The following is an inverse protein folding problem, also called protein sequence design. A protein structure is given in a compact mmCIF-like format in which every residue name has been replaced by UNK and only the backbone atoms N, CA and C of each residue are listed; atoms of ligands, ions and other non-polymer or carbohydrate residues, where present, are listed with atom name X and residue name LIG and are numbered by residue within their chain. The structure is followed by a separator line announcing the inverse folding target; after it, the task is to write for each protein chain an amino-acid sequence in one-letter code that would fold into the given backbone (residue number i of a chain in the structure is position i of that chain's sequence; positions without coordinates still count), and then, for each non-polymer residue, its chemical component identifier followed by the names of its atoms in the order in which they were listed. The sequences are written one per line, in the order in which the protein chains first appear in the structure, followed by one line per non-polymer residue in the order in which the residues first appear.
data_IF_491478975364
#
_entry.id   IF_491478975364
#
_cell.length_a   1.000
_cell.length_b   1.000
_cell.length_c   1.000
_cell.angle_alpha   90.00
_cell.angle_beta   90.00
_cell.angle_gamma   90.00
#
_symmetry.space_group_name_H-M   'P 1'
#
loop_
_entity.id
_entity.type
_entity.pdbx_description
1 polymer ?
#
# COMPACT_ATOMS: atom_id res chain seq x y z
N UNK A 1 21.73 -44.23 28.02
CA UNK A 1 20.62 -44.58 28.45
C UNK A 1 20.34 -44.45 30.31
N UNK A 2 20.03 -42.92 30.53
CA UNK A 2 19.56 -42.95 31.98
C UNK A 2 19.46 -41.39 32.11
N UNK A 3 19.08 -40.49 30.79
CA UNK A 3 18.50 -39.34 31.57
C UNK A 3 16.92 -39.40 31.00
N UNK A 4 16.34 -39.53 30.31
CA UNK A 4 14.90 -39.47 29.57
C UNK A 4 14.15 -40.08 30.71
N UNK A 5 14.08 -40.75 30.68
CA UNK A 5 12.78 -41.64 31.92
C UNK A 5 12.46 -41.33 33.01
N UNK A 6 12.90 -39.97 33.74
CA UNK A 6 12.23 -39.46 34.72
C UNK A 6 10.66 -38.63 34.53
N UNK A 7 10.68 -37.61 33.58
CA UNK A 7 9.89 -36.96 33.10
C UNK A 7 8.82 -37.43 32.54
N UNK A 8 9.20 -38.45 31.65
CA UNK A 8 8.26 -39.58 30.86
C UNK A 8 7.66 -40.69 31.81
N UNK A 9 7.93 -40.73 33.00
CA UNK A 9 7.37 -41.86 33.67
C UNK A 9 5.92 -42.06 34.29
N UNK A 10 5.28 -41.03 33.67
CA UNK A 10 3.72 -40.50 34.14
C UNK A 10 3.08 -40.85 32.91
N UNK A 11 3.41 -40.72 31.79
CA UNK A 11 3.11 -41.38 30.37
C UNK A 11 3.60 -42.55 30.15
N UNK A 12 4.23 -42.64 30.57
CA UNK A 12 4.85 -44.05 30.54
C UNK A 12 4.21 -45.51 31.64
N UNK A 13 3.50 -44.92 32.64
CA UNK A 13 2.31 -44.96 33.44
C UNK A 13 0.87 -46.00 32.46
N UNK A 14 0.59 -44.79 31.58
CA UNK A 14 -0.43 -44.73 31.16
C UNK A 14 -0.12 -45.58 29.50
N UNK A 15 1.08 -45.69 28.87
CA UNK A 15 1.32 -46.57 28.10
C UNK A 15 3.51 -46.45 27.74
N UNK A 16 3.64 -47.34 27.95
CA UNK A 16 4.82 -47.05 27.52
C UNK A 16 5.70 -46.82 26.43
N UNK A 17 4.83 -47.57 25.35
CA UNK A 17 5.36 -47.70 23.47
C UNK A 17 4.81 -45.81 23.22
N UNK A 18 3.83 -45.03 24.10
CA UNK A 18 3.69 -43.74 23.82
C UNK A 18 4.08 -42.99 24.03
N UNK A 19 4.89 -43.37 25.80
CA UNK A 19 5.47 -42.48 26.14
C UNK A 19 7.30 -42.66 25.14
N UNK A 20 7.75 -43.61 24.53
CA UNK A 20 8.66 -43.80 23.99
C UNK A 20 8.91 -42.83 22.76
N UNK A 21 7.34 -43.41 21.84
CA UNK A 21 7.13 -42.36 20.80
C UNK A 21 7.22 -40.80 21.17
N UNK A 22 6.42 -40.56 21.98
CA UNK A 22 6.39 -39.19 22.27
C UNK A 22 7.50 -38.30 22.57
N UNK A 23 8.34 -39.22 23.26
CA UNK A 23 9.64 -38.77 23.94
C UNK A 23 10.56 -38.72 22.88
N UNK A 24 10.39 -38.56 21.30
CA UNK A 24 11.31 -38.68 20.38
C UNK A 24 10.76 -37.59 19.70
N UNK A 25 9.29 -37.15 19.50
CA UNK A 25 8.91 -36.16 19.20
C UNK A 25 8.73 -34.21 19.89
N UNK A 26 9.40 -34.70 21.19
CA UNK A 26 8.93 -33.66 22.36
C UNK A 26 9.91 -33.73 22.77
N UNK A 27 10.63 -32.35 23.47
CA UNK A 27 11.78 -32.37 23.82
C UNK A 27 11.32 -32.35 25.91
N UNK A 28 10.34 -32.21 26.07
CA UNK A 28 10.02 -32.11 27.48
C UNK A 28 8.53 -32.16 27.66
N UNK A 29 7.95 -32.64 28.87
CA UNK A 29 6.67 -32.98 28.77
C UNK A 29 5.89 -31.66 29.30
N UNK A 30 5.97 -30.72 29.12
CA UNK A 30 5.52 -29.34 29.25
C UNK A 30 5.10 -29.07 27.74
N UNK A 31 6.03 -29.32 26.45
CA UNK A 31 5.66 -28.95 25.44
C UNK A 31 4.72 -30.01 24.66
N UNK A 32 5.01 -31.25 25.07
CA UNK A 32 4.03 -32.33 24.95
C UNK A 32 2.53 -32.30 25.39
N UNK A 33 2.45 -31.36 26.41
CA UNK A 33 0.85 -31.03 26.89
C UNK A 33 0.42 -29.68 26.61
N UNK A 34 1.12 -29.12 26.03
CA UNK A 34 0.64 -27.74 25.75
C UNK A 34 0.71 -28.15 23.88
N UNK A 35 0.91 -29.04 23.20
CA UNK A 35 0.41 -29.56 21.90
C UNK A 35 -0.73 -30.37 21.53
N UNK A 36 -1.58 -30.58 23.03
CA UNK A 36 -2.95 -31.51 22.92
C UNK A 36 -4.27 -30.34 23.48
N UNK A 37 -4.41 -29.65 22.46
CA UNK A 37 -5.76 -28.84 22.55
C UNK A 37 -7.22 -29.01 22.77
N UNK A 38 -7.57 -30.60 22.08
CA UNK A 38 -8.40 -30.73 22.99
C UNK A 38 -8.21 -32.42 22.67
N UNK A 39 -9.59 -33.14 22.97
CA UNK A 39 -9.58 -34.52 23.08
C UNK A 39 -9.63 -35.93 21.87
N UNK A 40 -9.77 -34.34 20.93
CA UNK A 40 -10.00 -35.24 19.56
C UNK A 40 -8.52 -34.58 19.03
N UNK A 41 -7.69 -34.28 19.72
CA UNK A 41 -6.16 -33.99 19.13
C UNK A 41 -5.58 -35.10 20.36
N UNK A 42 -5.90 -35.29 21.47
CA UNK A 42 -5.31 -36.55 21.79
C UNK A 42 -5.51 -37.54 21.10
N UNK A 43 -6.89 -37.80 21.16
CA UNK A 43 -6.82 -39.10 19.95
C UNK A 43 -6.22 -39.17 18.89
N UNK A 44 -6.34 -38.36 17.71
CA UNK A 44 -5.44 -38.52 16.64
C UNK A 44 -3.82 -38.36 17.32
N UNK A 45 -3.29 -37.73 18.26
CA UNK A 45 -1.95 -38.04 18.45
C UNK A 45 -1.64 -39.60 18.84
N UNK A 46 -2.61 -40.23 19.86
CA UNK A 46 -2.31 -41.59 19.83
C UNK A 46 -2.56 -42.27 18.82
N UNK A 47 -3.51 -42.22 17.65
CA UNK A 47 -3.49 -43.07 16.30
C UNK A 47 -2.32 -42.88 15.66
N UNK A 48 -1.77 -41.90 15.38
CA UNK A 48 -0.26 -41.43 14.67
C UNK A 48 0.36 -41.53 15.32
N UNK A 49 0.51 -41.91 16.86
CA UNK A 49 1.78 -42.89 17.33
C UNK A 49 1.46 -44.01 17.56
N UNK A 50 0.26 -44.41 17.08
CA UNK A 50 0.47 -46.32 17.46
C UNK A 50 0.11 -47.08 16.20
N UNK A 51 -0.14 -46.25 14.89
CA UNK A 51 -0.84 -46.91 13.48
C UNK A 51 -0.91 -47.95 13.18
N UNK A 52 0.07 -48.96 13.57
CA UNK A 52 -0.51 -50.33 13.54
C UNK A 52 -0.08 -51.38 14.90
N UNK A 53 -0.65 -51.13 15.61
CA UNK A 53 0.07 -51.52 16.93
C UNK A 53 -1.01 -52.40 17.25
N UNK A 54 -2.01 -51.37 17.70
CA UNK A 54 -2.76 -51.99 18.16
C UNK A 54 -4.58 -51.69 18.08
N UNK A 55 -5.55 -52.54 18.49
CA UNK A 55 -6.77 -52.15 18.00
C UNK A 55 -7.48 -50.96 17.96
N UNK A 56 -8.49 -50.30 17.33
CA UNK A 56 -9.25 -49.17 17.41
C UNK A 56 -9.88 -48.34 18.56
N UNK A 57 -10.04 -49.28 18.86
CA UNK A 57 -10.89 -49.14 20.38
C UNK A 57 -9.58 -49.10 21.63
N UNK A 58 -8.71 -49.33 21.85
CA UNK A 58 -7.72 -49.43 22.68
C UNK A 58 -6.83 -47.85 22.62
N UNK A 59 -6.94 -47.31 20.99
CA UNK A 59 -6.42 -46.31 20.96
C UNK A 59 -7.69 -45.14 21.48
N UNK A 60 -9.19 -45.36 21.47
CA UNK A 60 -9.53 -44.53 21.79
C UNK A 60 -9.45 -44.67 23.21
N UNK A 61 -9.32 -45.69 23.87
CA UNK A 61 -9.44 -45.76 25.68
C UNK A 61 -8.31 -45.12 25.82
N UNK A 62 -7.12 -44.85 25.44
CA UNK A 62 -5.79 -44.70 25.52
C UNK A 62 -5.53 -42.99 25.10
N UNK A 63 -6.09 -42.42 24.42
CA UNK A 63 -6.40 -41.32 24.13
C UNK A 63 -7.34 -40.63 25.26
N UNK A 64 -8.76 -40.95 25.76
CA UNK A 64 -9.29 -40.49 26.39
C UNK A 64 -8.39 -40.42 27.94
N UNK A 65 -8.15 -41.41 28.04
CA UNK A 65 -6.91 -41.33 28.84
C UNK A 65 -5.70 -40.25 29.29
N UNK A 66 -5.06 -40.23 28.15
CA UNK A 66 -4.01 -39.24 27.94
C UNK A 66 -4.85 -37.97 28.40
N UNK A 67 -5.98 -37.74 27.83
CA UNK A 67 -6.40 -36.48 27.73
C UNK A 67 -6.73 -36.00 28.91
N UNK A 68 -7.55 -37.15 30.21
CA UNK A 68 -7.09 -36.90 31.57
C UNK A 68 -6.28 -36.85 31.95
N UNK A 69 -5.01 -36.99 31.80
CA UNK A 69 -4.13 -36.92 32.10
C UNK A 69 -3.64 -35.36 31.80
N UNK A 70 -3.80 -35.00 30.78
CA UNK A 70 -3.35 -33.46 30.67
C UNK A 70 -4.35 -32.31 31.00
N UNK A 71 -5.19 -32.82 31.48
CA UNK A 71 -6.21 -31.76 32.65
C UNK A 71 -5.97 -32.15 33.71
N UNK A 72 -4.85 -33.48 34.28
CA UNK A 72 -4.61 -33.26 36.12
C UNK A 72 -3.17 -32.38 35.78
N UNK A 73 -2.76 -31.85 34.68
CA UNK A 73 -1.01 -31.33 35.13
C UNK A 73 -1.45 -30.44 34.04
N UNK A 74 -2.16 -29.31 34.59
CA UNK A 74 -2.32 -28.04 33.87
C UNK A 74 -0.53 -27.23 34.19
N UNK A 75 -0.68 -26.07 33.29
CA UNK A 75 0.68 -25.61 33.48
C UNK A 75 0.19 -24.14 34.17
N UNK A 76 1.24 -23.66 34.46
CA UNK A 76 1.06 -22.41 35.07
C UNK A 76 -0.08 -21.04 34.68
N UNK A 77 0.22 -21.19 33.98
CA UNK A 77 -0.64 -20.58 32.99
C UNK A 77 -2.20 -20.81 32.83
N UNK A 78 -2.68 -21.90 32.76
CA UNK A 78 -3.53 -22.34 32.74
C UNK A 78 -4.29 -21.96 33.77
N UNK A 79 -3.37 -21.71 35.24
CA UNK A 79 -3.83 -21.81 36.15
C UNK A 79 -4.42 -20.16 36.75
N UNK A 80 -3.57 -19.48 35.77
CA UNK A 80 -3.68 -18.17 35.99
C UNK A 80 -5.32 -18.29 34.94
N UNK A 81 -5.35 -18.19 33.85
CA UNK A 81 -6.65 -18.07 32.92
C UNK A 81 -7.89 -18.72 33.73
N UNK A 82 -7.90 -19.75 34.31
CA UNK A 82 -9.05 -20.39 35.42
C UNK A 82 -8.90 -19.97 36.70
N UNK A 83 -8.03 -18.71 37.15
CA UNK A 83 -8.34 -17.85 38.61
C UNK A 83 -8.18 -16.56 37.97
N UNK A 84 -8.77 -16.02 36.70
CA UNK A 84 -8.71 -15.00 35.85
C UNK A 84 -10.44 -15.15 35.62
N UNK A 85 -10.96 -16.12 35.15
CA UNK A 85 -12.58 -16.82 35.25
C UNK A 85 -12.99 -16.82 36.27
N UNK A 86 -12.25 -17.39 37.74
CA UNK A 86 -13.02 -17.96 38.92
C UNK A 86 -13.07 -16.63 39.64
N UNK A 87 -11.83 -15.54 39.68
CA UNK A 87 -12.29 -14.19 40.15
C UNK A 87 -13.22 -13.28 39.67
N UNK A 88 -13.61 -13.49 38.06
CA UNK A 88 -14.66 -12.72 37.59
C UNK A 88 -16.07 -13.19 37.67
N UNK A 89 -15.81 -14.39 38.37
CA UNK A 89 -16.95 -15.31 38.44
C UNK A 89 -17.81 -14.85 40.08
N UNK A 90 -16.66 -14.55 41.25
CA UNK A 90 -16.80 -14.28 42.28
C UNK A 90 -16.92 -13.14 42.97
N UNK A 91 -16.76 -12.13 42.24
CA UNK A 91 -16.60 -10.68 42.33
C UNK A 91 -17.94 -10.27 42.82
N UNK A 92 -18.17 -9.71 43.48
CA UNK A 92 -19.25 -8.72 44.30
C UNK A 92 -19.16 -7.18 43.06
N UNK A 93 -19.52 -7.25 41.45
CA UNK A 93 -19.40 -6.51 41.22
C UNK A 93 -20.51 -5.77 40.97
N UNK A 94 -20.73 -4.98 41.91
CA UNK A 94 -22.04 -4.19 41.55
C UNK A 94 -21.95 -2.89 39.91
N UNK A 95 -22.44 -3.62 39.32
CA UNK A 95 -22.77 -3.12 37.99
C UNK A 95 -23.92 -2.23 38.51
N UNK A 96 -23.41 -0.62 38.53
CA UNK A 96 -24.28 0.23 38.29
C UNK A 96 -24.57 0.08 36.45
N UNK A 97 -25.74 -0.48 36.08
CA UNK A 97 -25.49 -0.99 35.17
C UNK A 97 -26.49 0.51 34.41
N UNK A 98 -25.32 1.24 33.64
CA UNK A 98 -26.08 1.51 32.67
C UNK A 98 -26.19 0.40 31.23
N UNK A 99 -26.90 -0.31 30.84
CA UNK A 99 -26.88 -1.23 29.84
C UNK A 99 -26.32 -0.20 28.19
N UNK A 100 -25.00 -0.14 28.27
CA UNK A 100 -24.61 -0.32 27.36
C UNK A 100 -24.05 -1.07 26.55
N UNK A 101 -23.84 -1.51 25.15
CA UNK A 101 -23.51 -2.63 24.48
C UNK A 101 -22.24 -2.43 24.63
N UNK A 102 -21.23 -3.63 24.97
CA UNK A 102 -19.78 -3.58 25.45
C UNK A 102 -19.45 -3.25 23.54
N UNK A 103 -19.96 -3.50 22.85
CA UNK A 103 -19.51 -3.11 20.97
C UNK A 103 -19.58 -1.57 21.20
N UNK A 104 -20.95 -1.16 21.31
CA UNK A 104 -20.88 0.50 21.55
C UNK A 104 -20.00 1.03 22.28
N UNK A 105 -19.82 0.50 23.47
CA UNK A 105 -18.56 1.22 23.93
C UNK A 105 -17.11 1.51 23.55
N UNK A 106 -16.70 0.00 22.55
CA UNK A 106 -15.91 0.08 22.05
C UNK A 106 -15.69 0.74 21.02
N UNK A 107 -16.45 0.83 20.28
CA UNK A 107 -16.56 2.19 19.01
C UNK A 107 -16.23 3.16 19.34
N UNK A 108 -17.26 3.80 20.51
CA UNK A 108 -17.26 5.04 21.14
C UNK A 108 -15.43 5.62 21.66
N UNK A 109 -15.45 4.88 22.36
CA UNK A 109 -13.48 4.77 22.92
C UNK A 109 -12.63 4.83 21.57
N UNK A 110 -13.17 4.11 20.60
CA UNK A 110 -11.54 4.48 19.19
C UNK A 110 -12.43 5.65 18.83
N UNK A 111 -13.61 6.02 18.15
CA UNK A 111 -13.70 7.21 17.73
C UNK A 111 -13.68 8.31 18.71
N UNK A 112 -13.59 7.98 19.82
CA UNK A 112 -13.17 9.35 20.75
C UNK A 112 -11.39 9.97 20.53
N UNK A 113 -10.83 9.02 20.10
CA UNK A 113 -9.43 8.96 20.15
C UNK A 113 -8.55 8.73 18.20
N UNK A 114 -8.41 10.02 17.59
CA UNK A 114 -8.01 9.23 15.93
C UNK A 114 -6.27 8.63 16.26
N UNK A 115 -5.77 8.61 17.25
CA UNK A 115 -4.49 7.83 17.66
C UNK A 115 -5.00 6.15 17.46
N UNK A 116 -6.26 5.78 18.06
CA UNK A 116 -6.98 4.76 18.39
C UNK A 116 -7.91 4.06 17.02
N UNK A 117 -8.56 5.36 16.01
CA UNK A 117 -9.06 4.70 15.10
C UNK A 117 -7.51 5.04 14.06
N UNK A 118 -7.16 5.30 13.95
CA UNK A 118 -5.94 4.60 13.18
C UNK A 118 -5.43 3.23 13.26
N UNK A 119 -5.08 3.35 14.54
CA UNK A 119 -4.38 1.71 14.84
C UNK A 119 -5.10 0.50 14.15
N UNK A 120 -6.36 1.12 14.68
CA UNK A 120 -7.36 0.08 14.16
C UNK A 120 -7.64 0.08 12.66
N UNK A 121 -7.69 0.88 12.11
CA UNK A 121 -7.65 0.82 10.57
C UNK A 121 -6.55 0.55 10.21
N UNK A 122 -5.32 0.46 10.86
CA UNK A 122 -4.19 0.04 9.82
C UNK A 122 -3.98 -1.29 10.14
N UNK A 123 -4.60 -2.09 11.13
CA UNK A 123 -4.83 -3.15 11.87
C UNK A 123 -6.08 -4.30 10.47
N UNK A 124 -7.05 -3.22 10.17
CA UNK A 124 -7.73 -3.83 9.16
C UNK A 124 -7.19 -3.36 7.96
N UNK A 125 -6.42 -2.61 7.20
CA UNK A 125 -5.45 -2.59 6.44
C UNK A 125 -4.84 -3.97 6.22
N UNK A 126 -4.24 -4.45 7.62
CA UNK A 126 -3.61 -5.50 7.04
C UNK A 126 -4.04 -6.94 6.89
N UNK A 127 -5.37 -6.91 7.59
CA UNK A 127 -6.20 -7.92 7.21
C UNK A 127 -6.63 -7.87 6.10
N UNK A 128 -7.41 -7.17 5.31
CA UNK A 128 -7.75 -6.83 4.17
C UNK A 128 -7.19 -7.85 3.03
N UNK A 129 -5.99 -7.98 3.14
CA UNK A 129 -5.28 -7.77 1.91
C UNK A 129 -5.72 -7.24 0.61
N UNK A 130 -5.42 -7.67 -0.72
CA UNK A 130 -4.83 -6.78 -1.54
C UNK A 130 -6.17 -6.60 -2.53
N UNK A 131 -7.33 -7.16 -2.27
CA UNK A 131 -8.46 -7.43 -3.17
C UNK A 131 -9.57 -6.40 -2.84
N UNK A 132 -9.03 -4.99 -2.79
CA UNK A 132 -10.25 -3.89 -2.62
C UNK A 132 -10.32 -2.85 -3.74
N UNK A 133 -11.13 -2.69 -4.31
CA UNK A 133 -11.02 -1.39 -5.21
C UNK A 133 -10.33 -0.32 -5.30
N UNK A 134 -9.58 0.17 -5.89
CA UNK A 134 -9.13 1.39 -6.10
C UNK A 134 -9.83 2.75 -5.73
N UNK A 135 -11.22 3.09 -5.25
CA UNK A 135 -11.79 3.61 -4.65
C UNK A 135 -11.38 3.69 -3.36
N UNK A 136 -11.88 2.10 -2.66
CA UNK A 136 -12.13 2.16 -1.59
C UNK A 136 -10.37 2.45 -0.88
N UNK A 137 -9.18 1.88 -1.83
CA UNK A 137 -8.36 2.59 -1.54
C UNK A 137 -7.84 3.91 -1.32
N UNK A 138 -8.14 4.81 -2.19
CA UNK A 138 -8.14 6.05 -1.73
C UNK A 138 -8.42 6.71 -0.95
N UNK A 139 -10.13 6.27 -0.44
CA UNK A 139 -10.72 6.18 0.70
C UNK A 139 -10.00 5.97 2.16
N UNK A 140 -9.53 4.83 2.29
CA UNK A 140 -8.81 4.14 2.93
C UNK A 140 -7.32 5.07 3.49
N UNK A 141 -6.67 5.33 2.27
CA UNK A 141 -5.56 6.33 2.63
C UNK A 141 -6.10 7.53 2.80
N UNK A 142 -7.00 8.15 2.19
CA UNK A 142 -7.88 9.40 2.93
C UNK A 142 -7.58 9.51 4.16
N UNK A 143 -8.35 8.83 4.41
CA UNK A 143 -8.83 8.54 6.28
C UNK A 143 -7.61 8.14 6.77
N UNK A 144 -6.35 7.04 6.43
CA UNK A 144 -5.50 6.90 6.98
C UNK A 144 -4.44 8.40 7.65
N UNK A 145 -4.31 9.30 6.83
CA UNK A 145 -3.17 10.53 6.93
C UNK A 145 -4.18 11.55 6.91
N UNK A 146 -5.84 11.62 7.51
CA UNK A 146 -6.43 12.69 7.80
C UNK A 146 -6.27 12.06 9.01
N UNK A 147 -6.79 11.00 9.95
CA UNK A 147 -6.19 10.71 10.84
C UNK A 147 -4.90 10.90 11.96
N UNK A 148 -3.80 10.78 10.84
CA UNK A 148 -2.44 10.93 11.05
C UNK A 148 -2.22 12.74 11.74
N UNK A 149 -2.88 13.53 10.76
CA UNK A 149 -2.44 14.71 10.76
C UNK A 149 -3.26 15.12 11.75
N UNK A 150 -4.29 14.86 12.24
CA UNK A 150 -5.49 15.15 13.18
C UNK A 150 -4.55 14.57 14.22
N UNK A 151 -4.31 13.30 14.95
CA UNK A 151 -3.00 13.39 15.70
C UNK A 151 -2.26 14.65 15.94
N UNK A 152 -1.24 14.98 14.93
CA UNK A 152 -0.19 15.61 15.31
C UNK A 152 -1.09 17.58 15.57
N UNK A 153 -2.22 17.37 14.93
CA UNK A 153 -2.92 18.99 15.49
C UNK A 153 -3.63 18.95 16.93
N UNK A 154 -3.86 17.85 17.37
CA UNK A 154 -4.18 17.29 18.61
C UNK A 154 -2.71 17.06 19.96
N UNK A 155 -2.05 16.50 19.53
CA UNK A 155 -0.31 17.13 19.89
C UNK A 155 0.17 18.30 20.02
N UNK A 156 -0.02 19.07 18.87
CA UNK A 156 -0.17 20.58 19.17
C UNK A 156 -0.81 21.68 19.76
N UNK A 157 -1.94 21.18 20.39
CA UNK A 157 -2.79 21.55 21.03
C UNK A 157 -3.88 23.03 20.32
N UNK A 158 -3.50 22.68 18.70
CA UNK A 158 -4.25 23.66 17.62
C UNK A 158 -6.06 24.01 18.38
N UNK A 159 -6.46 25.40 18.36
CA UNK A 159 -7.84 25.26 18.80
C UNK A 159 -8.82 24.36 18.09
N UNK A 160 -9.02 23.94 17.05
CA UNK A 160 -9.83 23.04 16.60
C UNK A 160 -9.87 21.60 17.79
N UNK A 161 -8.49 21.27 17.69
CA UNK A 161 -8.66 20.12 18.49
C UNK A 161 -9.55 19.78 19.92
N UNK A 162 -9.58 20.94 20.69
CA UNK A 162 -10.66 21.42 21.82
C UNK A 162 -12.36 21.19 21.13
N UNK A 163 -12.44 21.80 20.32
CA UNK A 163 -14.12 21.87 19.96
C UNK A 163 -13.99 20.43 19.20
N UNK A 164 -13.31 19.42 18.32
CA UNK A 164 -13.90 18.36 17.87
C UNK A 164 -13.24 17.18 19.04
N UNK A 165 -12.84 17.51 19.70
CA UNK A 165 -13.01 16.25 21.04
C UNK A 165 -14.35 16.28 21.66
N UNK A 166 -14.68 17.68 21.48
CA UNK A 166 -16.03 17.28 22.47
C UNK A 166 -17.01 17.16 21.54
N UNK A 167 -17.02 16.61 20.37
CA UNK A 167 -17.98 16.29 19.31
C UNK A 167 -18.35 14.44 19.81
N UNK A 168 -19.61 13.88 19.41
CA UNK A 168 -20.39 12.78 19.50
C UNK A 168 -19.14 11.78 18.82
N UNK A 169 -18.48 12.16 17.39
CA UNK A 169 -17.59 11.20 16.47
C UNK A 169 -16.50 11.83 16.05
N UNK A 170 -15.26 12.53 16.82
CA UNK A 170 -13.99 13.22 17.08
C UNK A 170 -13.76 12.45 15.89
N UNK A 171 -13.48 11.24 15.30
CA UNK A 171 -12.50 10.71 14.53
C UNK A 171 -13.48 10.92 12.86
N UNK A 172 -14.62 10.72 12.38
CA UNK A 172 -15.18 11.14 11.33
C UNK A 172 -15.22 12.79 11.30
N UNK A 173 -15.06 13.37 12.06
CA UNK A 173 -15.34 14.85 12.32
C UNK A 173 -13.58 15.08 11.52
N UNK A 174 -12.79 14.48 12.43
CA UNK A 174 -11.26 14.87 11.16
C UNK A 174 -11.24 14.50 10.23
N UNK A 175 -11.69 13.58 9.83
CA UNK A 175 -11.89 12.93 9.09
C UNK A 175 -12.72 13.98 7.47
N UNK A 176 -13.65 14.59 7.96
CA UNK A 176 -14.75 15.60 7.28
C UNK A 176 -13.96 17.20 7.06
N UNK A 177 -12.85 17.49 8.27
CA UNK A 177 -12.34 19.00 8.34
C UNK A 177 -11.05 18.95 7.58
N UNK A 178 -10.93 17.53 7.07
CA UNK A 178 -9.24 17.54 5.88
C UNK A 178 -10.62 17.58 4.45
N UNK A 179 -11.50 18.15 4.29
CA UNK A 179 -12.44 17.96 3.16
C UNK A 179 -12.39 17.38 2.03
N UNK A 180 -12.30 17.70 0.87
CA UNK A 180 -11.68 17.16 -0.80
C UNK A 180 -10.29 16.91 -0.99
N UNK A 181 -9.65 16.91 0.00
CA UNK A 181 -8.13 17.22 -0.22
C UNK A 181 -8.33 15.28 -0.40
N UNK A 182 -7.02 15.15 -1.57
CA UNK A 182 -6.96 13.63 -1.88
C UNK A 182 -5.83 13.01 -0.62
N UNK A 183 -6.06 11.90 -0.68
CA UNK A 183 -5.20 10.87 -0.10
C UNK A 183 -3.37 11.25 0.06
N UNK A 184 -3.14 11.49 -1.09
CA UNK A 184 -2.24 11.30 -1.38
C UNK A 184 -1.12 12.94 -1.17
N UNK A 185 -2.25 13.80 -1.01
CA UNK A 185 -1.56 15.24 -1.36
C UNK A 185 -1.16 15.42 0.93
N UNK A 186 -2.60 14.73 1.46
CA UNK A 186 -2.35 14.52 3.01
C UNK A 186 -1.16 13.84 3.02
N UNK A 187 -1.02 12.70 2.75
CA UNK A 187 0.02 11.89 2.86
C UNK A 187 1.50 12.82 2.85
N UNK A 188 1.91 13.24 1.74
CA UNK A 188 3.00 14.44 1.44
C UNK A 188 2.94 15.22 2.38
N UNK A 189 2.03 16.14 3.06
CA UNK A 189 2.10 17.11 4.03
C UNK A 189 2.72 16.28 5.62
N UNK A 190 1.97 14.74 5.78
CA UNK A 190 2.62 14.15 7.14
C UNK A 190 3.84 13.89 6.84
N UNK A 191 4.00 13.29 6.00
CA UNK A 191 5.70 13.21 5.65
C UNK A 191 6.84 14.10 5.47
N UNK A 192 6.21 15.71 4.77
CA UNK A 192 7.27 16.13 5.08
C UNK A 192 7.04 17.32 6.84
N UNK A 193 5.85 17.41 7.58
CA UNK A 193 6.11 17.66 8.94
C UNK A 193 6.52 16.72 9.72
N UNK A 194 6.50 15.40 9.70
CA UNK A 194 7.07 14.42 10.48
C UNK A 194 8.39 14.76 10.88
N UNK A 195 9.38 14.92 10.20
CA UNK A 195 10.96 15.37 10.61
C UNK A 195 11.07 16.61 11.56
N UNK A 196 10.19 17.47 11.09
CA UNK A 196 10.11 18.65 11.33
C UNK A 196 9.43 18.68 13.18
N UNK A 197 8.26 17.65 13.17
CA UNK A 197 7.60 17.80 14.63
C UNK A 197 8.95 16.88 15.34
N UNK A 198 9.17 15.68 14.70
CA UNK A 198 10.51 15.34 15.67
C UNK A 198 11.32 15.48 16.34
N UNK A 199 12.22 16.50 15.10
CA UNK A 199 13.25 17.75 16.04
C UNK A 199 12.32 18.77 16.74
N UNK A 200 11.47 19.39 16.55
CA UNK A 200 10.95 20.22 17.81
C UNK A 200 11.04 19.79 18.91
N UNK A 201 10.20 18.42 19.11
CA UNK A 201 10.20 16.91 20.16
C UNK A 201 11.64 17.23 20.86
N UNK A 202 12.47 16.88 19.88
CA UNK A 202 14.26 16.65 20.83
C UNK A 202 14.53 18.13 21.15
N UNK A 203 14.60 18.96 20.39
CA UNK A 203 15.05 19.88 20.39
C UNK A 203 14.16 21.22 22.18
N UNK A 204 13.04 21.18 21.61
CA UNK A 204 12.31 21.50 22.50
C UNK A 204 11.27 21.68 23.50
N UNK A 205 10.97 20.33 23.24
CA UNK A 205 10.15 19.57 24.28
C UNK A 205 8.79 19.48 24.11
N UNK A 206 8.47 20.27 22.39
CA UNK A 206 7.04 20.48 21.90
C UNK A 206 6.75 20.25 20.47
N UNK A 207 5.53 19.64 19.92
CA UNK A 207 4.96 19.24 19.06
C UNK A 207 4.74 20.39 18.30
N UNK A 208 4.77 21.54 18.42
CA UNK A 208 4.54 22.75 17.73
C UNK A 208 5.54 24.02 17.64
N UNK A 209 5.67 24.56 17.08
CA UNK A 209 6.90 25.88 17.11
C UNK A 209 6.35 27.02 17.50
N UNK A 210 6.73 27.54 18.82
CA UNK A 210 6.29 28.79 19.18
C UNK A 210 6.13 29.71 18.47
N UNK A 211 6.93 30.42 17.45
CA UNK A 211 7.18 31.45 16.71
C UNK A 211 8.12 30.59 15.61
N UNK A 212 8.25 32.01 14.07
CA UNK A 212 8.84 31.74 13.13
C UNK A 212 10.47 31.35 12.70
N UNK A 213 10.94 31.85 14.20
CA UNK A 213 12.43 31.39 14.40
C UNK A 213 12.84 29.99 14.16
N UNK A 214 11.74 29.53 14.86
CA UNK A 214 12.08 27.95 15.27
C UNK A 214 12.12 27.08 14.05
N UNK A 215 11.13 27.44 13.09
CA UNK A 215 11.02 26.64 11.99
C UNK A 215 12.18 27.29 10.92
N UNK A 216 13.07 28.29 11.24
CA UNK A 216 14.28 28.65 10.10
C UNK A 216 15.29 28.35 11.24
N UNK A 217 15.31 28.00 11.70
CA UNK A 217 16.47 27.41 12.52
C UNK A 217 16.18 26.08 12.00
N UNK A 218 15.24 25.33 12.33
CA UNK A 218 15.53 24.10 11.75
C UNK A 218 15.49 24.11 9.96
N UNK A 219 15.55 25.00 9.06
CA UNK A 219 15.82 24.46 7.80
C UNK A 219 16.91 24.87 7.53
N UNK A 220 17.85 25.76 8.43
CA UNK A 220 19.41 26.29 8.67
C UNK A 220 20.20 25.20 8.79
N UNK A 221 19.59 24.14 10.09
CA UNK A 221 20.51 23.43 11.05
C UNK A 221 20.48 22.23 10.01
N UNK A 222 18.95 22.02 9.07
CA UNK A 222 18.97 20.77 8.26
C UNK A 222 19.88 20.50 7.19
N UNK A 223 19.81 21.93 6.39
CA UNK A 223 20.70 22.68 5.43
C UNK A 223 22.49 22.05 5.80
N UNK A 224 22.65 22.16 6.79
CA UNK A 224 24.25 22.05 7.36
C UNK A 224 24.92 20.54 7.78
N UNK A 225 23.45 19.61 8.07
CA UNK A 225 23.52 18.68 8.28
C UNK A 225 23.70 17.94 7.12
N UNK A 226 22.90 18.16 6.17
CA UNK A 226 22.23 17.70 4.77
C UNK A 226 21.48 18.84 3.89
N UNK A 227 22.35 19.04 2.57
CA UNK A 227 21.82 19.49 1.82
C UNK A 227 20.48 19.33 0.82
N UNK A 228 19.24 20.30 1.78
CA UNK A 228 18.18 20.27 1.33
C UNK A 228 17.87 20.10 -0.48
N UNK A 229 16.36 19.27 -0.70
CA UNK A 229 15.87 19.26 -1.86
C UNK A 229 15.00 20.89 -2.10
N UNK A 230 15.09 21.44 -3.58
CA UNK A 230 14.71 23.18 -3.65
C UNK A 230 13.04 22.59 -3.40
N UNK A 231 12.66 21.64 -3.74
CA UNK A 231 11.27 21.86 -3.04
C UNK A 231 10.97 21.30 -1.36
N UNK A 232 11.37 21.29 -0.60
CA UNK A 232 11.50 20.91 1.02
C UNK A 232 10.87 22.25 1.87
N UNK A 233 11.56 23.25 1.68
CA UNK A 233 10.84 24.18 2.76
C UNK A 233 9.79 24.70 1.90
N UNK A 234 9.64 24.93 0.92
CA UNK A 234 7.85 25.33 0.11
C UNK A 234 7.20 24.35 1.01
N UNK A 235 7.66 22.71 0.69
CA UNK A 235 6.62 21.72 0.99
C UNK A 235 6.44 21.87 2.98
N UNK A 236 6.94 22.03 3.67
CA UNK A 236 7.18 22.27 5.24
C UNK A 236 6.17 23.64 5.17
N UNK A 237 6.49 24.66 4.58
CA UNK A 237 5.27 25.36 4.80
C UNK A 237 4.13 24.96 4.03
N UNK A 238 3.93 24.81 2.94
CA UNK A 238 2.52 24.13 3.04
C UNK A 238 1.99 22.75 4.37
N UNK A 239 2.66 22.55 4.54
CA UNK A 239 2.26 21.15 5.82
C UNK A 239 1.63 21.87 7.23
N UNK A 240 2.58 23.46 7.55
CA UNK A 240 2.07 24.22 8.83
C UNK A 240 0.85 24.81 7.98
N UNK A 241 0.94 25.53 6.98
CA UNK A 241 -0.59 26.21 6.28
C UNK A 241 -1.54 25.12 6.55
N UNK A 242 -1.59 23.75 6.16
CA UNK A 242 -2.61 22.90 6.24
C UNK A 242 -3.27 22.56 7.82
N UNK A 243 -2.38 22.74 8.13
CA UNK A 243 -2.51 21.98 9.99
C UNK A 243 -3.05 23.15 10.73
N UNK A 244 -2.89 24.70 10.48
CA UNK A 244 -3.46 25.69 10.57
C UNK A 244 -4.33 26.14 10.29
N UNK A 245 -4.88 25.75 8.73
CA UNK A 245 -5.88 25.49 8.19
C UNK A 245 -6.94 25.13 8.92
N UNK A 246 -6.90 23.55 9.06
CA UNK A 246 -7.76 22.65 9.93
C UNK A 246 -7.82 22.62 11.48
N UNK A 247 -6.38 23.00 12.05
CA UNK A 247 -6.54 23.62 13.44
C UNK A 247 -7.15 24.80 13.85
N UNK A 248 -7.93 25.56 12.74
CA UNK A 248 -8.53 26.90 12.78
C UNK A 248 -7.68 27.93 13.55
N UNK A 249 -6.40 27.81 13.54
CA UNK A 249 -5.86 29.14 14.10
C UNK A 249 -5.56 30.50 12.97
N UNK A 250 -6.44 31.55 14.09
CA UNK A 250 -6.61 32.61 13.69
C UNK A 250 -5.51 33.24 12.83
N UNK A 251 -6.00 34.35 11.90
CA UNK A 251 -5.12 34.60 10.90
C UNK A 251 -3.81 35.45 11.51
N UNK A 252 -4.02 35.83 12.47
CA UNK A 252 -3.12 36.70 12.72
C UNK A 252 -1.91 35.91 13.66
N UNK A 253 -2.55 34.81 14.30
CA UNK A 253 -1.51 33.91 14.68
C UNK A 253 -0.89 32.98 13.57
N UNK A 254 -1.22 33.06 12.76
CA UNK A 254 -0.57 32.06 11.06
C UNK A 254 0.99 32.37 11.23
N UNK A 255 1.70 31.19 11.32
CA UNK A 255 3.20 31.21 11.02
C UNK A 255 3.60 31.03 9.75
N UNK A 256 2.51 30.12 9.20
CA UNK A 256 2.30 30.25 7.30
C UNK A 256 2.04 31.73 6.96
N UNK A 257 1.24 32.65 7.12
CA UNK A 257 1.42 33.72 6.61
C UNK A 257 2.19 34.97 7.03
N UNK A 258 3.21 34.85 7.91
CA UNK A 258 4.43 35.75 8.86
C UNK A 258 5.15 36.00 7.26
N UNK A 259 5.18 37.32 7.24
CA UNK A 259 6.53 37.65 5.67
C UNK A 259 7.39 37.70 6.17
N UNK A 260 8.05 37.13 7.02
CA UNK A 260 9.41 36.81 6.77
C UNK A 260 9.61 35.15 7.08
N UNK A 261 8.79 33.86 7.66
CA UNK A 261 8.79 33.07 6.99
C UNK A 261 8.85 32.76 5.43
N UNK A 262 7.37 33.25 5.20
CA UNK A 262 7.19 33.43 3.36
C UNK A 262 8.40 33.69 2.48
N UNK A 263 9.25 35.09 2.91
CA UNK A 263 10.76 35.30 2.22
C UNK A 263 11.91 34.70 2.60
N UNK A 264 11.69 34.16 3.47
CA UNK A 264 13.01 33.08 3.62
C UNK A 264 12.65 31.61 2.87
N UNK A 265 11.39 30.62 2.89
CA UNK A 265 11.31 29.70 2.04
C UNK A 265 11.40 30.19 0.69
N UNK A 266 10.98 31.64 0.16
CA UNK A 266 11.47 31.86 -1.60
C UNK A 266 12.64 31.59 -1.54
N UNK A 267 13.79 32.58 -0.64
CA UNK A 267 14.95 32.81 -0.93
C UNK A 267 15.55 31.97 -0.60
N UNK A 268 15.49 30.77 0.18
CA UNK A 268 15.88 29.30 0.16
C UNK A 268 15.60 28.58 -1.04
N UNK A 269 14.26 28.11 -1.67
CA UNK A 269 13.73 28.03 -2.44
C UNK A 269 14.87 28.33 -3.98
N UNK A 270 14.73 29.59 -4.34
CA UNK A 270 15.90 30.34 -5.52
C UNK A 270 17.26 29.60 -4.94
N UNK A 271 18.08 29.99 -4.05
CA UNK A 271 18.93 29.45 -3.79
C UNK A 271 19.44 27.68 -4.10
N UNK A 272 18.42 26.86 -3.63
CA UNK A 272 18.58 25.73 -3.62
C UNK A 272 18.31 25.31 -5.41
N UNK A 273 17.43 26.10 -5.94
CA UNK A 273 17.39 26.12 -7.29
C UNK A 273 18.42 26.72 -8.38
N UNK A 274 19.15 27.51 -7.75
CA UNK A 274 20.62 28.19 -8.72
C UNK A 274 21.78 26.95 -8.28
N UNK A 275 21.78 25.99 -7.44
CA UNK A 275 22.67 25.21 -6.88
C UNK A 275 22.79 24.08 -7.55
N UNK A 276 20.80 23.61 -7.94
CA UNK A 276 20.63 22.34 -8.50
C UNK A 276 20.86 22.55 -9.78
N UNK A 277 21.32 21.16 -10.48
CA UNK A 277 21.24 20.94 -11.59
C UNK A 277 19.86 21.27 -12.44
N UNK A 278 20.19 21.62 -13.65
CA UNK A 278 18.89 22.04 -13.97
C UNK A 278 17.53 21.23 -14.56
N UNK A 279 16.32 21.58 -14.02
CA UNK A 279 15.69 20.22 -14.85
C UNK A 279 15.76 19.50 -15.58
N UNK A 280 16.39 18.21 -15.67
CA UNK A 280 16.35 17.43 -16.46
C UNK A 280 14.94 17.15 -17.21
N UNK A 281 13.84 17.64 -17.85
CA UNK A 281 13.13 17.20 -18.15
C UNK A 281 12.84 15.40 -18.85
N UNK A 282 12.11 14.93 -18.58
CA UNK A 282 12.00 13.89 -19.09
C UNK A 282 12.21 13.81 -20.49
N UNK A 283 13.14 12.80 -21.12
CA UNK A 283 13.40 13.41 -22.74
C UNK A 283 11.83 12.61 -23.70
N UNK A 284 11.84 13.76 -24.03
CA UNK A 284 10.49 13.21 -25.41
C UNK A 284 11.04 12.45 -26.00
N UNK A 285 9.59 11.56 -26.56
CA UNK A 285 10.00 10.43 -26.84
C UNK A 285 10.34 11.04 -28.53
N UNK A 286 11.28 10.40 -29.25
CA UNK A 286 11.32 11.11 -30.75
C UNK A 286 10.65 10.54 -31.77
N UNK A 287 10.14 10.73 -32.92
CA UNK A 287 9.64 10.76 -33.56
C UNK A 287 9.77 9.15 -34.58
N UNK A 288 11.26 8.85 -34.31
CA UNK A 288 11.33 7.56 -34.41
C UNK A 288 10.85 6.53 -33.97
N UNK A 289 10.88 6.93 -32.37
CA UNK A 289 10.64 6.31 -31.17
C UNK A 289 8.58 5.35 -31.64
N UNK A 290 8.08 6.86 -31.96
CA UNK A 290 6.90 6.34 -32.61
C UNK A 290 6.50 5.76 -33.73
N UNK A 291 7.19 5.65 -34.96
CA UNK A 291 7.51 5.51 -35.83
C UNK A 291 7.90 3.26 -35.73
N UNK A 292 9.17 3.02 -35.08
CA UNK A 292 9.01 2.01 -34.49
C UNK A 292 8.09 1.22 -33.67
N UNK A 293 7.71 2.00 -32.67
CA UNK A 293 6.37 1.65 -32.60
C UNK A 293 4.95 1.17 -33.05
N UNK A 294 4.85 2.06 -33.76
CA UNK A 294 4.00 1.93 -35.43
C UNK A 294 4.27 0.65 -35.78
N UNK A 295 5.34 0.62 -36.76
CA UNK A 295 5.73 -0.51 -37.33
C UNK A 295 5.73 -2.10 -36.28
N UNK A 296 6.22 -1.69 -35.23
CA UNK A 296 5.94 -2.60 -34.21
C UNK A 296 4.24 -3.57 -33.91
N UNK A 297 3.34 -2.78 -33.93
CA UNK A 297 1.83 -2.64 -33.29
C UNK A 297 1.54 -3.64 -34.45
N UNK A 298 2.08 -3.02 -36.17
CA UNK A 298 1.59 -4.07 -37.13
C UNK A 298 1.98 -5.06 -37.50
N UNK A 299 3.53 -5.11 -37.24
CA UNK A 299 4.05 -7.00 -37.20
C UNK A 299 3.70 -7.73 -36.58
N UNK A 300 3.46 -9.15 -37.25
CA UNK A 300 2.24 -10.00 -36.39
C UNK A 300 3.33 -10.83 -35.93
N UNK A 301 4.73 -10.81 -36.46
CA UNK A 301 6.01 -11.85 -35.93
C UNK A 301 6.26 -11.08 -34.73
N UNK A 302 6.12 -10.10 -34.45
CA UNK A 302 6.32 -9.01 -33.12
C UNK A 302 5.42 -9.78 -31.93
N UNK A 303 5.97 -10.34 -30.58
CA UNK A 303 5.20 -10.99 -29.52
C UNK A 303 4.47 -9.93 -29.15
N UNK A 304 3.11 -10.57 -28.78
CA UNK A 304 2.07 -10.01 -28.32
C UNK A 304 1.94 -9.11 -27.46
N UNK A 305 2.74 -8.91 -26.13
CA UNK A 305 3.22 -8.26 -25.10
C UNK A 305 4.02 -6.28 -25.57
N UNK A 306 4.84 -7.01 -26.75
CA UNK A 306 5.52 -6.02 -27.13
C UNK A 306 4.87 -5.30 -27.80
N UNK A 307 3.87 -5.81 -28.91
CA UNK A 307 3.07 -5.03 -29.88
C UNK A 307 1.50 -4.50 -28.73
N UNK A 308 1.38 -4.66 -27.77
CA UNK A 308 0.45 -4.08 -26.27
C UNK A 308 1.08 -2.81 -25.83
N UNK A 309 2.28 -3.09 -25.34
CA UNK A 309 3.13 -2.26 -25.24
C UNK A 309 3.46 -0.85 -26.02
N UNK A 310 3.45 -1.04 -27.47
CA UNK A 310 3.83 -0.46 -28.05
C UNK A 310 2.25 0.70 -28.83
N UNK A 311 1.42 0.11 -28.57
CA UNK A 311 0.13 0.54 -28.81
C UNK A 311 -0.59 1.50 -27.58
N UNK A 312 -0.37 0.87 -26.98
CA UNK A 312 -0.65 1.44 -24.94
C UNK A 312 0.24 2.90 -25.43
N UNK A 313 1.51 2.97 -25.66
CA UNK A 313 2.50 4.17 -25.50
C UNK A 313 2.17 4.84 -26.94
N UNK A 314 1.51 4.60 -28.32
CA UNK A 314 0.85 5.56 -29.12
C UNK A 314 -0.37 5.74 -28.48
N UNK A 315 -1.15 5.42 -27.70
CA UNK A 315 -2.38 5.79 -27.52
C UNK A 315 -2.08 6.91 -26.58
N UNK A 316 -1.13 6.83 -25.14
CA UNK A 316 -0.72 7.64 -24.74
C UNK A 316 -0.92 9.03 -25.27
N UNK A 317 0.49 8.64 -26.46
CA UNK A 317 0.92 10.17 -27.19
C UNK A 317 0.02 10.64 -27.87
N UNK A 318 -1.07 9.96 -28.64
CA UNK A 318 -1.89 10.55 -29.64
C UNK A 318 -3.16 11.10 -28.71
N UNK A 319 -3.25 10.53 -27.76
CA UNK A 319 -4.61 10.77 -26.97
C UNK A 319 -4.68 11.96 -25.68
N UNK A 320 -2.81 11.91 -25.81
CA UNK A 320 -2.22 12.84 -24.81
C UNK A 320 -2.74 12.32 -22.96
N UNK A 321 -2.14 11.29 -22.97
CA UNK A 321 -2.97 10.81 -21.68
C UNK A 321 -1.63 10.16 -21.38
N UNK A 322 -1.55 10.31 -19.71
CA UNK A 322 -0.57 10.32 -18.04
C UNK A 322 -0.78 8.06 -18.41
N UNK A 323 0.12 7.85 -18.02
CA UNK A 323 0.20 5.94 -17.58
C UNK A 323 -1.17 6.11 -16.76
N UNK A 324 -1.61 7.08 -15.86
CA UNK A 324 -2.54 6.36 -14.84
C UNK A 324 -3.57 6.58 -15.03
N UNK A 325 -3.93 7.73 -16.80
CA UNK A 325 -5.53 7.40 -17.09
C UNK A 325 -5.48 6.20 -18.30
N UNK A 326 -4.23 5.63 -18.80
CA UNK A 326 -4.77 4.14 -19.17
C UNK A 326 -5.23 2.92 -18.29
N UNK A 327 -4.94 2.96 -16.68
CA UNK A 327 -5.77 2.54 -15.94
C UNK A 327 -7.50 2.75 -16.50
N UNK A 328 -7.73 4.16 -16.11
CA UNK A 328 -8.94 4.63 -15.99
C UNK A 328 -9.96 3.68 -17.53
N UNK A 329 -9.11 3.53 -18.63
CA UNK A 329 -10.09 3.04 -19.81
C UNK A 329 -10.96 2.02 -19.73
N UNK A 330 -11.90 1.90 -19.89
CA UNK A 330 -13.40 0.90 -20.11
C UNK A 330 -12.58 0.06 -21.07
N UNK A 331 -12.08 -1.13 -20.94
CA UNK A 331 -12.05 -1.94 -22.50
C UNK A 331 -12.83 -2.04 -23.50
N UNK A 332 -14.39 -2.61 -22.89
CA UNK A 332 -15.67 -2.89 -23.08
C UNK A 332 -16.09 -1.37 -23.98
N UNK A 333 -15.61 -0.18 -23.50
CA UNK A 333 -15.98 1.29 -24.36
C UNK A 333 -15.16 1.10 -25.84
N UNK A 334 -14.36 0.61 -25.99
CA UNK A 334 -13.18 0.67 -26.80
C UNK A 334 -13.84 0.23 -28.18
N UNK A 335 -14.50 1.22 -29.16
CA UNK A 335 -14.59 1.32 -30.41
C UNK A 335 -13.88 2.06 -31.33
N UNK A 336 -13.70 1.25 -32.63
CA UNK A 336 -12.75 1.69 -33.60
C UNK A 336 -13.80 2.19 -34.91
N UNK A 337 -13.79 3.19 -35.56
CA UNK A 337 -14.52 3.55 -36.41
C UNK A 337 -14.37 4.15 -37.61
N UNK A 338 -14.34 4.30 -38.70
CA UNK A 338 -13.70 4.86 -39.75
C UNK A 338 -13.61 6.52 -39.75
N UNK A 339 -14.14 7.09 -37.97
CA UNK A 339 -13.81 8.35 -37.55
C UNK A 339 -12.67 8.21 -36.86
N UNK A 340 -12.00 6.72 -36.34
CA UNK A 340 -11.32 6.91 -35.38
C UNK A 340 -11.26 6.07 -34.30
N UNK A 341 -10.52 5.95 -33.60
CA UNK A 341 -10.43 5.16 -32.36
C UNK A 341 -11.64 6.16 -30.95
N UNK A 342 -12.79 5.30 -30.47
CA UNK A 342 -13.45 5.85 -29.49
C UNK A 342 -13.25 5.22 -28.18
N UNK A 343 -13.36 5.41 -27.05
CA UNK A 343 -12.95 5.16 -25.66
C UNK A 343 -13.86 5.73 -24.47
N UNK A 344 -13.99 5.12 -23.97
CA UNK A 344 -14.52 5.79 -22.29
C UNK A 344 -13.66 5.80 -21.08
N UNK A 345 -12.97 7.03 -20.75
CA UNK A 345 -12.59 6.77 -19.49
C UNK A 345 -13.15 6.57 -18.34
N UNK A 346 -13.44 5.81 -17.42
CA UNK A 346 -13.87 5.97 -15.96
C UNK A 346 -13.37 7.30 -14.86
N UNK A 347 -12.56 7.04 -15.12
CA UNK A 347 -11.82 8.13 -14.56
C UNK A 347 -10.88 8.90 -14.70
N UNK A 348 -11.06 10.64 -14.94
CA UNK A 348 -10.23 11.57 -15.04
C UNK A 348 -9.84 12.08 -14.19
N UNK A 349 -8.82 12.79 -14.05
CA UNK A 349 -8.38 14.19 -12.94
C UNK A 349 -9.32 15.29 -12.12
N UNK A 350 -10.04 15.49 -13.10
CA UNK A 350 -11.48 16.34 -12.89
C UNK A 350 -12.73 15.76 -12.37
N UNK A 351 -13.15 14.70 -12.00
CA UNK A 351 -13.83 13.71 -11.40
C UNK A 351 -14.17 14.97 -9.99
N UNK A 352 -14.52 15.88 -10.03
CA UNK A 352 -14.64 16.28 -8.17
C UNK A 352 -16.49 15.71 -8.08
N UNK A 353 -16.88 16.30 -7.19
CA UNK A 353 -18.15 15.49 -6.36
C UNK A 353 -19.48 16.06 -7.05
N UNK A 354 -19.23 17.54 -7.82
CA UNK A 354 -20.21 17.94 -9.17
C UNK A 354 -19.79 17.53 -10.40
N UNK A 355 -19.03 16.59 -10.54
CA UNK A 355 -19.39 15.90 -12.26
C UNK A 355 -19.83 14.31 -11.79
N UNK A 356 -21.07 14.22 -11.49
CA UNK A 356 -21.65 12.63 -11.79
C UNK A 356 -20.92 12.15 -13.24
N UNK A 357 -20.24 11.23 -12.49
CA UNK A 357 -20.05 9.95 -13.51
C UNK A 357 -20.09 10.35 -15.02
N UNK A 358 -19.65 11.21 -15.00
CA UNK A 358 -18.90 11.66 -16.82
C UNK A 358 -18.15 10.83 -17.62
N UNK A 359 -18.09 9.67 -18.09
CA UNK A 359 -17.84 8.92 -19.15
C UNK A 359 -17.13 10.06 -19.70
N UNK A 360 -15.74 10.54 -20.02
CA UNK A 360 -15.35 10.82 -20.54
C UNK A 360 -14.82 10.48 -22.02
N UNK A 361 -15.49 10.74 -22.86
CA UNK A 361 -15.26 10.23 -24.66
C UNK A 361 -13.89 10.76 -24.90
N UNK A 362 -13.24 10.14 -25.13
CA UNK A 362 -11.68 10.17 -25.65
C UNK A 362 -12.16 9.90 -27.31
N UNK A 363 -12.16 11.07 -28.36
CA UNK A 363 -12.30 10.65 -29.86
C UNK A 363 -10.91 10.84 -30.14
N UNK A 364 -9.94 9.87 -30.67
CA UNK A 364 -8.96 10.27 -31.88
C UNK A 364 -9.54 9.62 -33.01
N UNK A 365 -9.51 11.05 -33.55
CA UNK A 365 -10.42 11.29 -34.80
C UNK A 365 -8.92 11.08 -36.19
N UNK A 366 -9.45 10.50 -36.94
CA UNK A 366 -9.16 10.07 -38.48
C UNK A 366 -8.20 10.97 -38.86
N UNK A 367 -8.53 12.12 -39.28
CA UNK A 367 -7.65 13.46 -39.65
C UNK A 367 -6.23 13.43 -38.90
N UNK A 368 -6.49 13.35 -37.64
CA UNK A 368 -4.67 13.04 -36.84
C UNK A 368 -4.12 12.15 -36.89
N UNK A 369 -4.52 10.59 -37.70
CA UNK A 369 -3.77 9.57 -37.81
C UNK A 369 -3.49 9.57 -39.57
N UNK A 370 -3.64 10.34 -40.14
CA UNK A 370 -3.33 9.93 -41.81
C UNK A 370 -2.01 10.01 -42.14
N UNK A 371 -1.15 10.34 -41.08
CA UNK A 371 0.35 10.19 -41.77
C UNK A 371 0.73 9.05 -40.97
N UNK A 372 0.76 8.07 -40.34
CA UNK A 372 1.06 7.46 -39.88
C UNK A 372 0.10 5.97 -40.37
N UNK A 373 0.68 4.87 -40.35
CA UNK A 373 0.29 3.39 -40.69
C UNK A 373 -1.63 3.55 -40.29
N UNK A 374 -2.27 2.97 -41.33
CA UNK A 374 -3.66 3.61 -40.81
C UNK A 374 -4.43 2.76 -39.55
N UNK A 375 -5.10 3.34 -39.07
CA UNK A 375 -6.02 2.57 -37.54
C UNK A 375 -6.52 1.39 -37.24
N UNK A 376 -6.55 0.78 -38.84
CA UNK A 376 -7.45 -0.21 -39.47
C UNK A 376 -6.31 -1.42 -38.91
N UNK A 377 -5.00 -1.15 -38.55
CA UNK A 377 -3.99 -1.93 -38.86
C UNK A 377 -3.99 -2.70 -36.15
N UNK A 378 -4.92 -1.52 -36.52
CA UNK A 378 -5.03 -1.58 -34.96
C UNK A 378 -6.06 -2.93 -34.12
N UNK A 379 -6.73 -3.07 -35.24
CA UNK A 379 -7.82 -3.99 -34.71
C UNK A 379 -7.85 -5.40 -34.21
N UNK A 380 -6.81 -5.67 -33.98
CA UNK A 380 -6.02 -6.95 -33.63
C UNK A 380 -5.62 -6.91 -32.55
N UNK A 381 -5.20 -5.58 -31.98
CA UNK A 381 -4.75 -5.26 -30.33
C UNK A 381 -6.17 -4.80 -29.62
N UNK A 382 -7.52 -4.08 -30.50
CA UNK A 382 -8.52 -3.82 -29.53
C UNK A 382 -9.44 -5.10 -29.41
N UNK A 383 -9.40 -5.89 -30.63
CA UNK A 383 -10.16 -7.67 -30.37
C UNK A 383 -9.64 -7.99 -28.87
N UNK A 384 -8.08 -8.03 -29.28
CA UNK A 384 -7.33 -8.91 -27.69
C UNK A 384 -7.54 -7.95 -26.42
N UNK A 385 -7.60 -6.64 -26.33
CA UNK A 385 -8.04 -5.74 -25.36
C UNK A 385 -9.31 -5.95 -24.75
N UNK A 386 -10.35 -6.06 -26.09
CA UNK A 386 -11.79 -6.38 -25.35
C UNK A 386 -11.71 -7.37 -24.43
N UNK A 387 -11.17 -8.58 -24.83
CA UNK A 387 -11.06 -10.01 -24.73
C UNK A 387 -10.91 -10.50 -23.57
N UNK A 388 -9.92 -9.39 -22.89
CA UNK A 388 -8.86 -9.59 -21.70
C UNK A 388 -8.69 -8.91 -20.70
N UNK A 389 -9.38 -7.58 -20.76
CA UNK A 389 -8.98 -6.50 -20.39
C UNK A 389 -8.18 -5.83 -20.07
N UNK A 390 -7.56 -4.51 -19.69
CA UNK A 390 -6.52 -3.96 -19.32
C UNK A 390 -6.14 -4.20 -17.58
N UNK A 391 -5.76 -5.34 -17.57
CA UNK A 391 -4.60 -5.66 -16.27
C UNK A 391 -3.14 -5.59 -16.27
N UNK A 392 -2.61 -4.44 -15.88
CA UNK A 392 -1.24 -4.64 -15.69
C UNK A 392 -1.89 -4.98 -14.22
N UNK A 393 -1.14 -6.20 -14.04
CA UNK A 393 -0.96 -7.34 -13.53
C UNK A 393 -0.50 -6.39 -11.68
N UNK A 394 -1.25 -7.17 -10.93
CA UNK A 394 -0.70 -6.74 -9.35
C UNK A 394 0.53 -6.65 -9.18
N UNK A 395 1.05 -5.55 -8.67
CA UNK A 395 2.05 -5.23 -7.90
C UNK A 395 3.91 -6.02 -7.53
N UNK A 396 3.86 -6.76 -8.54
CA UNK A 396 5.09 -7.13 -9.55
C UNK A 396 5.36 -5.78 -10.38
N UNK A 397 6.25 -5.09 -9.74
CA UNK A 397 7.59 -4.16 -10.10
C UNK A 397 8.20 -5.12 -11.53
N UNK A 398 7.61 -4.76 -12.49
CA UNK A 398 8.49 -5.21 -13.65
C UNK A 398 9.85 -6.19 -13.20
N UNK A 399 9.58 -7.58 -12.80
CA UNK A 399 10.89 -8.53 -12.46
C UNK A 399 12.17 -7.62 -12.61
N UNK A 400 12.89 -7.64 -11.87
CA UNK A 400 14.30 -7.32 -12.46
C UNK A 400 14.41 -7.94 -14.15
N UNK A 401 14.12 -6.83 -14.93
CA UNK A 401 14.91 -7.05 -16.43
C UNK A 401 16.43 -7.51 -15.35
N UNK A 402 16.95 -8.23 -15.76
CA UNK A 402 18.65 -8.76 -15.97
C UNK A 402 18.86 -7.26 -16.66
N UNK A 403 19.83 -6.60 -16.30
CA UNK A 403 20.68 -5.66 -16.57
C UNK A 403 21.19 -6.11 -17.60
N UNK A 404 20.48 -6.42 -19.25
CA UNK A 404 21.10 -5.99 -20.35
C UNK A 404 21.30 -4.22 -20.71
N UNK A 405 22.82 -4.46 -20.05
CA UNK A 405 23.20 -3.30 -20.72
C UNK A 405 23.09 -3.51 -22.62
N UNK A 406 22.30 -2.90 -22.69
CA UNK A 406 22.33 -3.24 -24.65
C UNK A 406 23.30 -1.97 -24.94
N UNK A 407 23.93 -2.29 -25.27
CA UNK A 407 25.21 -1.42 -26.36
C UNK A 407 24.62 -1.02 -27.52
N UNK A 408 24.51 0.66 -27.27
CA UNK A 408 23.82 0.95 -28.32
C UNK A 408 24.06 0.56 -29.75
N UNK A 409 25.13 0.40 -29.90
CA UNK A 409 25.73 -0.71 -31.04
C UNK A 409 24.50 -1.52 -31.60
N UNK A 410 24.51 -2.62 -30.74
CA UNK A 410 23.69 -4.31 -31.07
C UNK A 410 22.50 -3.85 -31.51
N UNK A 411 21.71 -2.66 -31.39
CA UNK A 411 20.92 -2.46 -31.72
C UNK A 411 20.64 -1.68 -33.09
N UNK A 412 21.30 -1.04 -33.35
CA UNK A 412 22.05 -0.35 -34.26
C UNK A 412 21.86 -1.35 -35.77
N UNK A 413 23.05 -2.69 -35.26
CA UNK A 413 23.25 -3.97 -35.97
C UNK A 413 22.02 -4.77 -36.34
N UNK A 414 21.87 -4.68 -35.31
CA UNK A 414 19.52 -5.80 -35.46
C UNK A 414 19.03 -4.79 -36.56
N UNK A 415 19.11 -3.85 -36.64
CA UNK A 415 18.40 -2.70 -37.40
C UNK A 415 19.26 -1.95 -39.28
N UNK A 416 19.95 -2.67 -39.08
CA UNK A 416 20.43 -2.93 -40.72
C UNK A 416 20.03 -3.67 -42.05
N UNK A 417 19.83 -2.93 -42.85
CA UNK A 417 19.56 -3.70 -43.94
C UNK A 417 20.46 -4.97 -44.43
N UNK A 418 20.25 -5.94 -44.87
CA UNK A 418 20.75 -7.35 -44.93
C UNK A 418 21.30 -6.99 -46.31
N UNK A 419 22.69 -7.00 -46.87
CA UNK A 419 23.29 -7.12 -47.96
C UNK A 419 22.61 -8.04 -48.76
N UNK A 420 22.18 -7.16 -49.98
CA UNK A 420 21.58 -7.49 -51.12
C UNK A 420 22.71 -6.80 -52.10
N UNK A 421 23.60 -8.56 -52.70
CA UNK A 421 24.83 -8.64 -53.16
C UNK A 421 24.08 -8.70 -54.52
N UNK A 422 24.25 -7.65 -55.55
CA UNK A 422 24.01 -7.94 -56.78
C UNK A 422 25.51 -8.08 -57.69
N UNK A 423 25.21 -9.75 -58.13
CA UNK A 423 26.32 -10.46 -59.14
C UNK A 423 26.03 -10.11 -60.57
N UNK A 424 27.16 -9.28 -61.05
CA UNK A 424 26.88 -8.52 -62.76
C UNK A 424 26.88 -9.99 -63.71
N UNK A 425 25.97 -9.82 -64.36
CA UNK A 425 26.24 -10.60 -65.64
C UNK A 425 27.20 -10.71 -66.62
N UNK A 426 27.99 -11.29 -66.96
CA UNK A 426 28.67 -11.12 -68.10
C UNK A 426 28.42 -12.06 -68.86
N UNK A 427 27.27 -11.16 -70.27
CA UNK A 427 27.46 -12.09 -71.39
C UNK A 427 27.80 -11.33 -72.53
N UNK A 428 28.78 -11.38 -73.04
CA UNK A 428 28.98 -10.42 -74.23
C UNK A 428 28.33 -11.07 -75.48
N UNK A 429 27.90 -10.58 -76.67
CA UNK A 429 28.63 -11.01 -77.70
C UNK A 429 28.92 -9.75 -78.84
N UNK A 430 30.39 -10.53 -79.57
CA UNK A 430 31.11 -9.83 -80.46
C UNK A 430 31.02 -8.05 -81.07
#
# INVERSE_FOLDING_TARGET
MSNVKAEWSAIARLDPLLAERVALHFKGLGEFILSIADEKDALKLVRDCMEDTRSLVRCAELGNQLWLFVQAHPTTADRVVRRVAQAAACGPYRSASSRCDPSETYQALVNASPQLSLAVLERAIKAKGVASGRAEHEEVKKKKWALLLAQYIEEAGLPAAARIRAMEDPSAVWVRAFGARRGNTLKNRCRSWTPVREWLQVTFGRAWPKDVGEIIHYLEERHQGSPLGKTVPGSILASIFLMEQVGQVPLEARLSKDSILEGTVKSWTQQLEAEGEPVRQAPLYTVAILLAAELTVVRISAPTGLRFMCFMLLLMVWACLRCDDLQGICPESMTLSQLGLKFTLSRTKTSGVACHIRRALAELKAPRLVEGISCLHWQPQLAWIQTRGISLGDGQLLGKYPSVSVDPVHLARAMAPGDASLQPNDEEPQ
#
